data_IF_215527181615
#
_entry.id   IF_215527181615
#
_cell.length_a   1.000
_cell.length_b   1.000
_cell.length_c   1.000
_cell.angle_alpha   90.00
_cell.angle_beta   90.00
_cell.angle_gamma   90.00
#
_symmetry.space_group_name_H-M   'P 1'
#
loop_
_entity.id
_entity.type
_entity.pdbx_description
1 polymer ?
#
# COMPACT_ATOMS: atom_id res chain seq x y z
N UNK A 1 29.30 -8.72 -15.49
CA UNK A 1 28.63 -8.56 -16.58
C UNK A 1 27.18 -8.96 -16.25
N UNK A 2 26.20 -7.96 -16.18
CA UNK A 2 24.83 -8.21 -15.75
C UNK A 2 24.71 -6.85 -16.64
N UNK A 3 24.78 -5.91 -16.96
CA UNK A 3 23.97 -4.51 -17.32
C UNK A 3 22.87 -4.48 -18.91
N UNK A 4 22.86 -5.65 -19.00
CA UNK A 4 22.18 -5.95 -20.47
C UNK A 4 20.27 -5.98 -20.10
N UNK A 5 20.16 -6.50 -19.03
CA UNK A 5 18.39 -6.99 -18.97
C UNK A 5 17.70 -5.56 -18.93
N UNK A 6 18.04 -4.11 -18.56
CA UNK A 6 17.27 -3.47 -18.07
C UNK A 6 16.92 -2.32 -19.05
N UNK A 7 17.32 -2.34 -20.84
CA UNK A 7 17.20 -1.67 -21.64
C UNK A 7 16.33 -1.69 -22.59
N UNK A 8 15.47 -2.83 -22.37
CA UNK A 8 14.32 -3.15 -23.47
C UNK A 8 13.60 -1.18 -23.53
N UNK A 9 13.73 -0.69 -24.52
CA UNK A 9 13.40 0.56 -25.14
C UNK A 9 12.06 -0.17 -25.35
N UNK A 10 10.87 0.86 -24.34
CA UNK A 10 9.69 0.50 -24.69
C UNK A 10 9.00 0.81 -25.53
N UNK A 11 8.68 -1.06 -26.52
CA UNK A 11 7.93 -0.86 -27.59
C UNK A 11 6.69 -0.27 -27.71
N UNK A 12 6.59 -0.13 -28.95
CA UNK A 12 5.16 1.18 -29.17
C UNK A 12 3.53 0.58 -28.39
N UNK A 13 4.00 -0.87 -28.58
CA UNK A 13 2.44 -1.75 -28.34
C UNK A 13 2.46 -1.13 -26.39
N UNK A 14 3.91 -0.96 -26.15
CA UNK A 14 3.40 -1.54 -24.58
C UNK A 14 3.18 0.15 -23.75
N UNK A 15 3.33 1.44 -24.96
CA UNK A 15 3.06 2.64 -24.53
C UNK A 15 1.38 2.64 -24.64
N UNK A 16 1.18 1.74 -25.68
CA UNK A 16 -0.72 1.87 -26.45
C UNK A 16 -1.05 1.14 -25.01
N UNK A 17 -0.37 -0.08 -24.76
CA UNK A 17 -1.28 -0.50 -23.76
C UNK A 17 -1.16 -0.35 -22.42
N UNK A 18 0.03 0.60 -21.71
CA UNK A 18 0.08 1.34 -20.72
C UNK A 18 -1.10 2.88 -20.64
N UNK A 19 -1.10 3.34 -21.80
CA UNK A 19 -2.26 4.42 -22.16
C UNK A 19 -3.14 3.90 -22.25
N UNK A 20 -3.74 2.55 -22.40
CA UNK A 20 -5.47 2.19 -22.86
C UNK A 20 -5.82 1.77 -21.01
N UNK A 21 -4.52 1.21 -20.62
CA UNK A 21 -4.88 0.65 -19.01
C UNK A 21 -4.97 2.07 -18.03
N UNK A 22 -4.15 3.26 -18.61
CA UNK A 22 -4.61 4.42 -17.79
C UNK A 22 -5.77 5.01 -17.99
N UNK A 23 -6.27 5.20 -19.21
CA UNK A 23 -7.72 5.58 -19.62
C UNK A 23 -8.73 4.73 -18.74
N UNK A 24 -8.64 3.48 -19.22
CA UNK A 24 -9.72 2.64 -18.32
C UNK A 24 -9.95 2.90 -17.09
N UNK A 25 -8.60 2.79 -16.22
CA UNK A 25 -8.50 3.21 -14.68
C UNK A 25 -9.51 4.90 -14.56
N UNK A 26 -8.81 5.62 -15.37
CA UNK A 26 -9.72 6.99 -15.51
C UNK A 26 -11.40 6.98 -15.49
N UNK A 27 -11.52 6.00 -16.53
CA UNK A 27 -12.68 6.07 -16.90
C UNK A 27 -13.64 5.60 -15.88
N UNK A 28 -13.03 4.52 -15.19
CA UNK A 28 -13.84 3.27 -14.36
C UNK A 28 -13.96 4.72 -13.11
N UNK A 29 -12.96 5.12 -12.63
CA UNK A 29 -12.81 6.17 -11.47
C UNK A 29 -14.24 7.06 -11.74
N UNK A 30 -14.21 7.59 -13.15
CA UNK A 30 -14.87 8.89 -13.67
C UNK A 30 -16.79 7.89 -13.37
N UNK A 31 -16.97 6.98 -13.41
CA UNK A 31 -18.19 6.00 -13.35
C UNK A 31 -18.45 5.77 -12.07
N UNK A 32 -17.06 5.78 -10.78
CA UNK A 32 -18.21 5.38 -9.78
C UNK A 32 -18.10 6.47 -8.83
N UNK A 33 -17.43 7.91 -9.16
CA UNK A 33 -17.42 8.81 -8.97
C UNK A 33 -18.93 9.65 -8.18
N UNK A 34 -20.15 9.18 -9.34
CA UNK A 34 -21.21 9.48 -8.46
C UNK A 34 -21.79 8.76 -7.53
N UNK A 35 -20.97 7.69 -6.94
CA UNK A 35 -21.56 6.31 -6.06
C UNK A 35 -20.52 6.42 -4.39
N UNK A 36 -19.51 7.20 -4.85
CA UNK A 36 -18.98 8.26 -3.85
C UNK A 36 -19.51 8.23 -2.61
N UNK A 37 -20.69 9.25 -2.77
CA UNK A 37 -21.57 9.99 -1.82
C UNK A 37 -22.15 8.95 -1.10
N UNK A 38 -22.35 7.96 -1.72
CA UNK A 38 -23.69 6.72 -0.96
C UNK A 38 -22.91 6.68 0.44
N UNK A 39 -23.60 6.36 1.53
CA UNK A 39 -22.59 6.13 2.83
C UNK A 39 -23.66 4.20 2.85
N UNK A 40 -22.22 3.54 2.10
CA UNK A 40 -22.56 2.42 3.02
C UNK A 40 -22.85 1.97 4.33
N UNK A 41 -23.68 0.93 4.89
CA UNK A 41 -23.48 0.81 6.12
C UNK A 41 -22.32 0.63 6.55
N UNK A 42 -21.75 0.73 7.71
CA UNK A 42 -20.36 1.14 8.16
C UNK A 42 -20.42 -0.47 8.99
N UNK A 43 -19.23 -1.05 8.48
CA UNK A 43 -18.66 -2.60 8.64
C UNK A 43 -17.21 -1.83 9.53
N UNK A 44 -18.16 -1.83 10.96
CA UNK A 44 -16.94 -1.87 12.10
C UNK A 44 -15.64 -2.62 11.93
N UNK A 45 -15.28 -3.65 11.32
CA UNK A 45 -14.21 -4.68 10.94
C UNK A 45 -13.62 -4.23 9.46
N UNK A 46 -14.10 -3.32 8.84
CA UNK A 46 -13.25 -3.19 7.71
C UNK A 46 -12.63 -2.42 7.61
N UNK A 47 -12.09 -1.47 8.13
CA UNK A 47 -11.28 -0.74 8.40
C UNK A 47 -9.74 -1.52 9.08
N UNK A 48 -9.92 -2.00 10.37
CA UNK A 48 -9.06 -2.99 10.79
C UNK A 48 -8.47 -4.49 9.67
N UNK A 49 -9.63 -5.06 9.24
CA UNK A 49 -9.01 -6.11 8.32
C UNK A 49 -7.67 -5.32 7.23
N UNK A 50 -8.68 -4.22 6.68
CA UNK A 50 -7.85 -3.75 5.72
C UNK A 50 -6.47 -3.14 6.02
N UNK A 51 -6.59 -2.98 7.47
CA UNK A 51 -5.09 -2.22 7.38
C UNK A 51 -4.32 -3.24 7.87
N UNK A 52 -4.46 -4.63 8.75
CA UNK A 52 -3.86 -5.17 8.40
C UNK A 52 -3.11 -6.18 7.55
N UNK A 53 -4.03 -6.22 6.02
CA UNK A 53 -3.28 -6.49 5.04
C UNK A 53 -2.72 -5.71 4.54
N UNK A 54 -2.56 -4.21 4.58
CA UNK A 54 -1.88 -3.34 4.08
C UNK A 54 -0.14 -3.67 4.76
N UNK A 55 -0.52 -3.58 6.18
CA UNK A 55 0.10 -3.87 7.28
C UNK A 55 1.17 -5.18 6.56
N UNK A 56 1.18 -6.20 6.80
CA UNK A 56 1.39 -7.78 5.89
C UNK A 56 1.75 -7.62 4.46
N UNK A 57 1.41 -6.54 3.67
CA UNK A 57 1.50 -6.81 2.17
C UNK A 57 2.93 -6.08 2.39
N UNK A 58 3.01 -4.77 3.03
CA UNK A 58 3.94 -3.76 3.16
C UNK A 58 5.18 -4.51 3.86
N UNK A 59 5.38 -5.43 4.79
CA UNK A 59 6.34 -5.84 5.61
C UNK A 59 7.17 -7.01 4.82
N UNK A 60 6.11 -7.75 3.61
CA UNK A 60 6.56 -8.74 2.74
C UNK A 60 7.32 -7.91 1.67
N UNK A 61 7.01 -7.27 1.28
CA UNK A 61 7.72 -5.96 0.56
C UNK A 61 9.04 -5.69 1.18
N UNK A 62 8.77 -5.40 1.84
CA UNK A 62 10.36 -4.49 2.77
C UNK A 62 10.74 -6.05 3.23
N UNK A 63 10.75 -6.70 3.46
CA UNK A 63 11.53 -8.25 3.27
C UNK A 63 11.98 -8.76 2.21
N UNK A 64 11.19 -8.57 1.28
CA UNK A 64 11.48 -9.19 -0.21
C UNK A 64 12.35 -8.05 -0.64
N UNK A 65 12.48 -6.96 -0.61
CA UNK A 65 13.53 -5.70 -0.55
C UNK A 65 14.42 -5.63 0.23
N UNK A 66 14.15 -5.88 1.59
CA UNK A 66 16.27 -6.68 2.18
C UNK A 66 16.68 -7.74 1.62
N UNK A 67 15.84 -9.00 1.34
CA UNK A 67 16.38 -9.99 0.91
C UNK A 67 17.80 -10.12 -0.21
N UNK A 68 16.74 -9.41 -1.16
CA UNK A 68 17.22 -8.58 -3.00
C UNK A 68 18.29 -7.45 -2.59
N UNK A 69 18.85 -6.85 -1.49
CA UNK A 69 19.55 -6.03 -1.11
C UNK A 69 20.85 -6.70 -0.55
N UNK A 70 20.41 -7.92 0.49
CA UNK A 70 21.84 -8.71 1.04
C UNK A 70 22.36 -9.92 -0.31
N UNK A 71 21.30 -9.96 -1.19
CA UNK A 71 21.96 -10.64 -2.25
C UNK A 71 22.93 -9.65 -3.24
N UNK A 72 23.31 -8.59 -2.70
CA UNK A 72 24.24 -7.75 -3.55
C UNK A 72 23.69 -7.27 -5.13
N UNK A 73 22.68 -6.89 -4.71
CA UNK A 73 21.28 -6.06 -5.79
C UNK A 73 21.97 -4.71 -5.03
N UNK A 74 20.96 -3.76 -5.86
CA UNK A 74 21.47 -2.14 -5.89
C UNK A 74 21.20 -1.70 -4.23
N UNK A 75 22.19 -0.44 -3.82
CA UNK A 75 21.46 0.39 -2.60
C UNK A 75 20.17 0.58 -3.16
N UNK A 76 19.36 1.05 -3.87
CA UNK A 76 18.31 0.90 -4.30
C UNK A 76 16.93 0.42 -3.33
N UNK A 77 17.61 -0.92 -3.38
CA UNK A 77 16.79 -2.05 -3.15
C UNK A 77 16.80 -1.78 -1.41
N UNK A 78 17.37 -1.36 -0.56
CA UNK A 78 17.59 -1.63 0.53
C UNK A 78 16.84 0.52 1.10
N UNK A 79 16.85 1.33 0.13
CA UNK A 79 16.36 2.28 0.31
C UNK A 79 14.48 2.68 0.41
N UNK A 80 14.33 1.80 -1.03
CA UNK A 80 12.61 0.77 -0.47
C UNK A 80 12.48 -0.08 0.09
N UNK A 81 13.05 -0.89 0.81
CA UNK A 81 13.02 -1.64 1.50
C UNK A 81 12.50 -0.84 3.36
N UNK A 82 13.48 -0.02 3.59
CA UNK A 82 13.66 1.08 4.96
C UNK A 82 11.96 1.56 4.80
N UNK A 83 11.47 2.41 3.50
CA UNK A 83 10.25 2.55 2.96
C UNK A 83 9.09 2.18 3.70
N UNK A 84 9.27 0.90 2.49
CA UNK A 84 7.97 -0.40 3.17
C UNK A 84 7.87 -0.60 4.41
N UNK A 85 9.58 -1.03 4.78
CA UNK A 85 9.48 -1.12 6.73
C UNK A 85 8.42 0.78 7.77
N UNK A 86 8.93 1.30 6.90
CA UNK A 86 8.08 2.77 7.52
C UNK A 86 6.69 2.38 7.36
N UNK A 87 6.57 2.57 6.08
CA UNK A 87 4.70 2.12 6.07
C UNK A 87 4.49 1.21 6.76
N UNK A 88 4.17 0.03 6.80
CA UNK A 88 3.97 -1.25 7.38
C UNK A 88 4.06 -0.74 8.85
N UNK A 89 5.26 0.02 9.30
CA UNK A 89 5.29 0.21 11.27
C UNK A 89 4.03 1.32 11.25
N UNK A 90 3.94 2.60 10.61
CA UNK A 90 3.10 3.28 10.45
C UNK A 90 1.64 2.67 10.87
N UNK A 91 1.42 2.06 9.42
CA UNK A 91 0.16 1.47 9.59
C UNK A 91 -0.28 0.59 10.45
N UNK A 92 0.70 -0.26 10.98
CA UNK A 92 0.69 -1.26 12.62
C UNK A 92 -0.02 -0.01 13.30
N UNK A 93 0.94 0.67 13.92
CA UNK A 93 0.29 2.02 15.34
C UNK A 93 -0.77 2.49 14.84
N UNK A 94 -1.18 2.77 13.74
CA UNK A 94 -2.44 3.44 13.32
C UNK A 94 -3.58 2.02 13.64
N UNK A 95 -3.43 1.36 13.28
CA UNK A 95 -4.55 -0.03 13.66
C UNK A 95 -4.43 -0.11 15.23
N UNK A 96 -3.01 0.11 16.11
CA UNK A 96 -3.28 -0.28 17.42
C UNK A 96 -4.17 1.05 18.22
N UNK A 97 -3.82 2.07 17.58
CA UNK A 97 -4.98 3.22 17.74
C UNK A 97 -6.37 3.28 17.76
N UNK A 98 -6.71 2.25 16.94
CA UNK A 98 -7.59 2.32 16.18
C UNK A 98 -9.35 1.76 17.32
N UNK A 99 -9.93 2.29 18.03
CA UNK A 99 -10.39 2.45 18.68
C UNK A 99 -11.65 1.41 18.91
N UNK A 100 -12.11 0.22 19.35
CA UNK A 100 -12.52 -0.77 19.00
C UNK A 100 -11.92 -1.98 18.69
N UNK A 101 -11.06 -1.45 18.31
CA UNK A 101 -10.30 -3.07 17.50
C UNK A 101 -9.64 -3.77 18.66
N UNK A 102 -8.96 -3.80 19.66
CA UNK A 102 -8.25 -4.10 20.65
C UNK A 102 -9.07 -3.65 21.77
N UNK A 103 -9.17 -2.56 22.23
CA UNK A 103 -10.35 -1.49 23.43
C UNK A 103 -10.75 -0.57 23.49
N UNK A 104 -12.07 -0.33 23.92
CA UNK A 104 -12.99 1.23 23.57
C UNK A 104 -11.75 2.41 23.36
N UNK A 105 -10.52 2.38 23.80
CA UNK A 105 -9.57 3.40 23.53
C UNK A 105 -8.26 2.68 22.50
N UNK A 106 -8.57 2.08 22.12
CA UNK A 106 -7.10 1.66 21.38
C UNK A 106 -5.99 1.05 22.37
N UNK A 107 -5.07 0.33 21.75
CA UNK A 107 -4.23 0.33 22.71
C UNK A 107 -3.03 0.89 23.34
N UNK A 108 -3.13 2.14 23.09
CA UNK A 108 -2.37 2.77 22.73
C UNK A 108 -2.97 4.27 23.54
N UNK A 109 -4.59 4.07 23.96
CA UNK A 109 -5.22 5.32 24.67
C UNK A 109 -5.53 6.39 23.94
N UNK A 110 -5.74 5.62 22.86
CA UNK A 110 -6.18 6.94 21.35
C UNK A 110 -7.54 7.37 21.59
N UNK A 111 -7.86 8.76 21.54
CA UNK A 111 -9.25 9.05 21.71
C UNK A 111 -10.12 9.04 19.95
N UNK A 112 -11.23 9.31 20.50
CA UNK A 112 -11.80 8.65 18.57
C UNK A 112 -11.33 9.77 17.76
N UNK A 113 -10.77 11.33 18.57
CA UNK A 113 -10.00 12.26 17.40
C UNK A 113 -8.64 11.95 16.80
N UNK A 114 -7.98 11.05 17.58
CA UNK A 114 -6.81 10.98 16.79
C UNK A 114 -6.82 9.56 16.44
N UNK A 115 -7.67 8.80 15.89
CA UNK A 115 -7.74 7.64 15.22
C UNK A 115 -8.06 7.70 13.57
N UNK A 116 -8.88 8.92 13.46
CA UNK A 116 -8.90 9.48 12.43
C UNK A 116 -8.13 10.05 10.91
#
# INVERSE_FOLDING_TARGET
MSKLITSRRPTPLHRWIALGLALGIGVLVALILPFASAQLPACAPFVPIFCTAVVLTEAMTSLLMWVRYRMGKSPIDAALSAAYAFSSLTCAVQLLIFPGVFSPTGLLGASRQSAV
#
